data_IF_734396105598
#
_entry.id   IF_734396105598
#
_cell.length_a   1.000
_cell.length_b   1.000
_cell.length_c   1.000
_cell.angle_alpha   90.00
_cell.angle_beta   90.00
_cell.angle_gamma   90.00
#
_symmetry.space_group_name_H-M   'P 1'
#
loop_
_entity.id
_entity.type
_entity.pdbx_description
1 polymer ?
#
# COMPACT_ATOMS: atom_id res chain seq x y z
N UNK A 1 -7.76 16.15 -4.24
CA UNK A 1 -8.87 17.27 -4.70
C UNK A 1 -8.36 18.47 -3.91
N UNK A 2 -8.13 20.01 -3.79
CA UNK A 2 -8.19 20.88 -2.75
C UNK A 2 -8.92 21.78 -3.37
N UNK A 3 -10.46 22.08 -2.41
CA UNK A 3 -10.82 23.36 -2.83
C UNK A 3 -10.18 24.51 -2.15
N UNK A 4 -10.21 25.94 -2.63
CA UNK A 4 -9.93 27.27 -2.05
C UNK A 4 -9.87 27.31 -0.77
N UNK A 5 -9.29 27.75 -0.07
CA UNK A 5 -9.49 27.78 1.18
C UNK A 5 -10.68 29.29 1.22
N UNK A 6 -10.49 30.11 0.31
CA UNK A 6 -11.88 31.24 0.23
C UNK A 6 -13.33 31.05 -0.48
N UNK A 7 -12.85 30.08 -0.98
CA UNK A 7 -14.52 29.26 -1.78
C UNK A 7 -15.09 29.11 -0.62
N UNK A 8 -16.45 29.99 -0.99
CA UNK A 8 -18.06 29.32 -0.03
C UNK A 8 -18.76 28.58 -0.04
N UNK A 9 -17.30 27.14 -1.08
CA UNK A 9 -18.38 25.80 -0.60
C UNK A 9 -17.44 25.25 0.42
N UNK A 10 -16.05 25.95 0.58
CA UNK A 10 -15.25 25.14 1.48
C UNK A 10 -15.63 25.54 3.02
N UNK A 11 -16.85 25.41 3.63
CA UNK A 11 -16.97 25.20 4.99
C UNK A 11 -16.23 24.54 5.51
N UNK A 12 -15.99 23.76 5.74
CA UNK A 12 -14.86 23.15 6.58
C UNK A 12 -13.40 22.88 5.33
N UNK A 13 -12.74 24.12 5.67
CA UNK A 13 -11.41 24.54 5.59
C UNK A 13 -10.05 23.21 5.99
N UNK A 14 -10.54 22.93 7.04
CA UNK A 14 -9.40 21.42 7.06
C UNK A 14 -10.31 19.89 6.90
N UNK A 15 -11.23 20.13 6.52
CA UNK A 15 -11.42 18.90 5.35
C UNK A 15 -11.24 18.77 3.84
N UNK A 16 -10.38 17.72 3.75
CA UNK A 16 -10.38 17.47 2.47
C UNK A 16 -10.49 16.40 2.22
N UNK A 17 -11.12 16.09 0.78
CA UNK A 17 -11.57 14.70 0.63
C UNK A 17 -10.71 13.68 0.20
N UNK A 18 -9.19 14.31 -0.71
CA UNK A 18 -8.09 13.66 -0.77
C UNK A 18 -6.86 14.65 -0.44
N UNK A 19 -6.31 14.51 0.13
CA UNK A 19 -5.00 14.65 0.63
C UNK A 19 -3.46 14.12 0.35
N UNK A 20 -3.46 13.43 -1.26
CA UNK A 20 -2.00 12.87 -1.50
C UNK A 20 -1.13 13.90 -1.12
N UNK A 21 -1.25 15.08 -2.14
CA UNK A 21 -0.25 16.37 -2.59
C UNK A 21 -0.21 16.83 -1.33
N UNK A 22 -0.31 17.07 -0.07
CA UNK A 22 0.54 17.50 1.20
C UNK A 22 1.35 16.34 1.85
N UNK A 23 0.90 15.40 2.02
CA UNK A 23 1.53 14.09 1.95
C UNK A 23 3.00 13.86 1.57
N UNK A 24 2.86 13.63 -0.08
CA UNK A 24 3.60 13.68 -1.05
C UNK A 24 4.89 14.66 -0.88
N UNK A 25 4.16 16.35 -0.71
CA UNK A 25 5.06 17.16 -0.53
C UNK A 25 5.96 17.14 0.81
N UNK A 26 5.62 16.90 1.86
CA UNK A 26 6.59 16.40 3.10
C UNK A 26 6.71 15.45 2.98
N UNK A 27 7.22 14.23 1.83
CA UNK A 27 7.92 13.61 2.05
C UNK A 27 9.03 13.54 1.45
N UNK A 28 10.07 12.00 1.80
CA UNK A 28 11.37 12.03 0.87
C UNK A 28 11.18 12.03 -0.83
N UNK A 29 9.70 11.34 -1.38
CA UNK A 29 9.96 11.28 -2.64
C UNK A 29 9.50 12.44 -3.26
N UNK A 30 9.18 13.75 -2.87
CA UNK A 30 9.49 14.77 -3.55
C UNK A 30 10.74 15.36 -3.00
N UNK A 31 11.49 14.97 -1.76
CA UNK A 31 12.94 15.76 -1.45
C UNK A 31 12.78 16.78 -0.52
N UNK A 32 11.75 16.86 0.04
CA UNK A 32 11.39 17.78 0.87
C UNK A 32 11.51 17.51 2.23
N UNK A 33 11.43 16.23 2.76
CA UNK A 33 12.30 15.46 4.06
C UNK A 33 13.42 14.75 3.56
N UNK A 34 13.54 14.10 5.06
CA UNK A 34 14.43 12.80 5.10
C UNK A 34 14.13 11.74 4.17
N UNK A 35 14.84 11.44 3.18
CA UNK A 35 14.31 9.90 2.66
C UNK A 35 15.11 8.84 3.02
N UNK A 36 14.65 7.80 3.40
CA UNK A 36 15.48 6.10 3.04
C UNK A 36 16.49 6.28 1.57
N UNK A 37 17.66 5.41 2.00
CA UNK A 37 18.61 4.99 1.05
C UNK A 37 17.89 4.07 -0.10
N UNK A 38 16.53 4.06 0.26
CA UNK A 38 15.61 3.09 -1.12
C UNK A 38 14.84 4.32 -2.17
N UNK A 39 14.99 5.01 -1.72
CA UNK A 39 14.04 6.51 -2.64
C UNK A 39 15.68 6.91 -3.24
N UNK A 40 14.79 6.96 -4.93
CA UNK A 40 15.77 7.40 -5.93
C UNK A 40 16.29 8.76 -5.28
N UNK A 41 17.63 9.13 -5.96
CA UNK A 41 17.83 10.29 -5.54
C UNK A 41 17.63 11.78 -6.58
N UNK A 42 16.65 11.85 -7.43
CA UNK A 42 16.16 11.97 -7.84
C UNK A 42 14.03 12.55 -7.18
N UNK A 43 13.67 13.76 -7.72
CA UNK A 43 12.09 13.86 -7.37
C UNK A 43 11.41 13.06 -8.27
N UNK A 44 10.14 12.91 -7.61
CA UNK A 44 9.44 11.47 -8.04
C UNK A 44 7.94 12.79 -8.29
N UNK A 45 7.50 12.78 -9.56
CA UNK A 45 5.88 13.29 -9.20
C UNK A 45 4.52 12.43 -9.29
N UNK A 46 3.47 13.19 -9.08
CA UNK A 46 2.45 11.63 -8.97
C UNK A 46 2.24 11.01 -10.85
N UNK A 47 2.65 11.57 -11.69
CA UNK A 47 2.54 10.74 -13.06
C UNK A 47 3.38 10.29 -13.62
N UNK A 48 5.26 10.27 -12.38
CA UNK A 48 5.91 9.27 -12.28
C UNK A 48 5.86 7.76 -12.14
N UNK A 49 4.74 7.61 -11.37
CA UNK A 49 4.28 6.41 -10.61
C UNK A 49 2.81 5.95 -11.13
N UNK A 50 2.24 6.67 -11.22
CA UNK A 50 0.65 6.44 -11.69
C UNK A 50 0.32 6.59 -13.07
N UNK A 51 1.51 7.20 -13.93
CA UNK A 51 0.83 7.14 -15.25
C UNK A 51 2.33 7.18 -15.89
N UNK A 52 2.55 5.40 -16.36
CA UNK A 52 3.49 5.04 -16.74
C UNK A 52 3.21 5.17 -18.44
N UNK A 53 4.52 5.33 -19.00
CA UNK A 53 4.64 5.64 -20.73
C UNK A 53 3.70 4.01 -21.46
N UNK A 54 2.97 4.51 -22.11
CA UNK A 54 2.77 3.91 -23.12
C UNK A 54 2.79 4.10 -24.69
N UNK A 55 2.77 3.14 -25.26
CA UNK A 55 3.23 3.63 -26.52
C UNK A 55 1.93 4.50 -27.89
N UNK A 56 2.05 5.86 -27.96
CA UNK A 56 1.22 6.07 -28.36
C UNK A 56 0.53 5.54 -29.65
N UNK A 57 -0.91 6.14 -30.04
CA UNK A 57 -1.04 5.56 -31.30
C UNK A 57 -0.80 6.82 -32.25
N UNK A 58 -0.85 6.16 -33.99
CA UNK A 58 -0.09 7.24 -35.07
C UNK A 58 -0.86 7.97 -35.15
N UNK A 59 -0.56 9.38 -35.19
CA UNK A 59 -1.11 10.94 -35.46
C UNK A 59 -1.19 11.32 -33.82
N UNK A 60 -1.11 10.60 -32.71
CA UNK A 60 -1.31 11.60 -31.40
C UNK A 60 -0.40 12.31 -30.83
N UNK A 61 -1.33 13.86 -31.08
CA UNK A 61 -0.13 15.16 -30.99
C UNK A 61 -0.15 15.19 -29.57
N UNK A 62 -0.14 14.38 -28.69
CA UNK A 62 0.60 14.63 -27.09
C UNK A 62 1.47 13.55 -27.17
N UNK A 63 1.74 12.76 -28.29
CA UNK A 63 3.01 11.90 -28.13
C UNK A 63 4.35 12.78 -28.39
N UNK A 64 5.00 12.18 -27.28
CA UNK A 64 6.79 12.40 -27.24
C UNK A 64 7.45 11.13 -27.38
N UNK A 65 8.72 10.92 -28.21
CA UNK A 65 9.42 9.90 -28.46
C UNK A 65 8.28 9.12 -29.39
N UNK A 66 7.04 8.61 -29.12
CA UNK A 66 6.30 7.40 -29.94
C UNK A 66 5.64 7.08 -28.71
N UNK A 67 5.37 7.92 -27.28
CA UNK A 67 4.90 7.36 -26.05
C UNK A 67 3.72 8.85 -25.41
N UNK A 68 2.95 8.42 -24.79
CA UNK A 68 2.18 9.09 -24.23
C UNK A 68 2.37 8.44 -22.71
N UNK A 69 1.85 9.29 -21.74
CA UNK A 69 1.15 9.10 -20.29
C UNK A 69 0.27 8.19 -20.22
N UNK A 70 0.27 7.38 -19.67
CA UNK A 70 -1.39 6.85 -19.26
C UNK A 70 -2.27 7.44 -18.64
N UNK A 71 -3.34 7.41 -18.79
CA UNK A 71 -4.59 8.14 -18.09
C UNK A 71 -5.36 6.90 -17.48
N UNK A 72 -4.98 6.10 -17.50
CA UNK A 72 -5.15 4.75 -16.45
C UNK A 72 -5.67 5.10 -14.97
N UNK A 73 -4.10 5.90 -14.13
CA UNK A 73 -3.86 6.00 -13.30
C UNK A 73 -3.95 5.19 -12.29
N UNK A 74 -3.44 3.99 -12.19
CA UNK A 74 -2.98 2.82 -11.09
C UNK A 74 -2.84 3.04 -9.90
N UNK A 75 -3.55 2.48 -8.89
CA UNK A 75 -3.48 2.93 -7.62
C UNK A 75 -4.45 1.58 -7.11
N UNK A 76 -5.36 1.48 -5.91
CA UNK A 76 -5.94 0.56 -5.46
C UNK A 76 -7.15 0.41 -5.91
N UNK A 77 -7.97 1.33 -7.34
CA UNK A 77 -8.92 1.42 -7.81
C UNK A 77 -9.66 -0.04 -8.88
N UNK A 78 -9.36 -0.84 -8.16
CA UNK A 78 -10.04 -1.95 -8.94
C UNK A 78 -11.33 -2.01 -9.07
N UNK A 79 -12.25 -1.79 -8.40
CA UNK A 79 -14.14 -1.78 -8.34
C UNK A 79 -14.46 -1.14 -9.37
N UNK A 80 -13.83 -0.06 -10.14
CA UNK A 80 -14.57 0.67 -11.45
C UNK A 80 -13.88 -0.76 -12.25
N UNK A 81 -12.93 -0.43 -12.72
CA UNK A 81 -12.31 -1.82 -13.89
C UNK A 81 -13.32 -3.12 -13.93
N UNK A 82 -13.44 -3.71 -12.47
CA UNK A 82 -13.96 -5.15 -11.98
C UNK A 82 -15.75 -5.02 -12.47
N UNK A 83 -16.45 -3.79 -12.45
CA UNK A 83 -17.89 -3.56 -12.85
C UNK A 83 -18.07 -3.67 -14.22
N UNK A 84 -17.02 -2.91 -15.03
CA UNK A 84 -16.67 -2.94 -16.35
C UNK A 84 -16.13 -3.99 -17.37
N UNK A 85 -15.66 -4.74 -16.30
CA UNK A 85 -14.76 -6.33 -16.83
C UNK A 85 -13.55 -5.89 -17.59
N UNK A 86 -13.08 -4.71 -17.09
CA UNK A 86 -11.90 -4.67 -17.66
C UNK A 86 -10.15 -5.08 -17.19
N UNK A 87 -10.55 -6.31 -17.33
CA UNK A 87 -9.34 -7.80 -16.45
C UNK A 87 -8.00 -6.58 -17.09
N UNK A 88 -7.95 -6.50 -18.28
CA UNK A 88 -6.57 -5.46 -18.21
C UNK A 88 -5.73 -4.54 -17.44
N UNK A 89 -6.63 -3.76 -17.13
CA UNK A 89 -6.41 -2.76 -15.88
C UNK A 89 -6.17 -3.21 -14.74
N UNK A 90 -7.40 -4.07 -14.11
CA UNK A 90 -7.10 -4.61 -12.85
C UNK A 90 -5.77 -5.39 -12.78
N UNK A 91 -5.53 -6.57 -13.96
CA UNK A 91 -3.67 -6.98 -14.02
C UNK A 91 -2.62 -5.71 -13.80
N UNK A 92 -3.13 -5.06 -14.24
CA UNK A 92 -1.64 -3.98 -14.65
C UNK A 92 -1.96 -2.99 -12.98
N UNK A 93 -3.11 -3.04 -12.10
CA UNK A 93 -2.88 -2.71 -10.99
C UNK A 93 -2.05 -3.25 -9.87
N UNK A 94 -2.69 -4.63 -10.01
CA UNK A 94 -2.23 -5.64 -9.24
C UNK A 94 -0.68 -5.67 -9.58
N UNK A 95 0.24 -5.41 -10.96
CA UNK A 95 1.24 -5.73 -11.01
C UNK A 95 2.27 -4.72 -10.20
N UNK A 96 1.72 -2.82 -10.60
CA UNK A 96 1.84 -1.84 -10.05
C UNK A 96 1.57 -1.62 -8.79
N UNK A 97 1.20 -2.53 -7.47
CA UNK A 97 0.75 -2.72 -5.95
C UNK A 97 1.99 -3.79 -6.13
N UNK A 98 2.23 -4.92 -6.77
CA UNK A 98 3.40 -5.52 -6.35
C UNK A 98 5.02 -5.12 -6.48
N UNK A 99 5.09 -4.03 -7.10
CA UNK A 99 5.83 -3.87 -7.61
C UNK A 99 7.17 -2.89 -6.78
N UNK A 100 7.66 -3.72 -5.85
CA UNK A 100 8.15 -2.83 -4.08
C UNK A 100 7.56 -1.49 -3.79
N UNK A 101 6.67 -1.24 -3.68
CA UNK A 101 5.96 0.13 -3.61
C UNK A 101 6.05 0.01 -1.54
N UNK A 102 5.62 -1.45 -1.01
CA UNK A 102 5.88 -2.07 0.44
C UNK A 102 6.89 -3.29 0.34
N UNK A 103 7.34 -3.65 1.35
CA UNK A 103 7.95 -4.64 1.64
C UNK A 103 7.37 -5.46 2.86
N UNK A 104 7.59 -6.22 3.18
CA UNK A 104 7.00 -7.17 4.62
C UNK A 104 7.72 -8.24 4.91
N UNK A 105 8.44 -7.78 6.40
CA UNK A 105 9.49 -8.61 6.62
C UNK A 105 9.14 -9.50 7.85
N UNK A 106 9.28 -10.81 8.21
CA UNK A 106 9.28 -11.16 9.83
C UNK A 106 10.69 -11.12 10.17
N UNK A 107 10.48 -9.48 11.12
CA UNK A 107 12.29 -9.57 11.30
C UNK A 107 12.57 -10.33 12.80
N UNK A 108 12.07 -10.49 13.32
CA UNK A 108 11.99 -11.38 14.74
C UNK A 108 10.93 -12.19 15.36
N UNK A 109 11.61 -13.34 15.76
CA UNK A 109 11.22 -14.11 16.70
C UNK A 109 11.54 -13.96 18.23
N UNK A 110 10.66 -13.76 19.40
CA UNK A 110 10.56 -13.82 20.41
C UNK A 110 10.02 -15.34 21.05
N UNK A 111 10.63 -15.73 21.99
CA UNK A 111 10.04 -16.76 22.72
C UNK A 111 11.21 -17.69 23.70
N UNK A 112 10.23 -18.50 24.81
CA UNK A 112 11.54 -19.69 25.35
C UNK A 112 12.86 -18.77 26.22
N UNK A 113 12.38 -17.54 26.46
CA UNK A 113 13.55 -16.95 26.75
C UNK A 113 14.22 -15.64 26.10
N UNK A 114 14.66 -16.00 24.43
CA UNK A 114 15.11 -15.33 23.60
C UNK A 114 14.67 -15.25 22.89
N UNK A 115 15.44 -14.25 21.83
CA UNK A 115 14.76 -13.22 20.84
C UNK A 115 15.99 -13.72 19.92
N UNK A 116 15.16 -13.71 18.34
CA UNK A 116 16.07 -14.02 17.15
C UNK A 116 15.70 -13.48 16.58
N UNK A 117 16.92 -12.59 15.67
CA UNK A 117 16.75 -11.19 14.53
C UNK A 117 17.24 -11.64 12.98
N UNK A 118 16.89 -10.80 12.32
CA UNK A 118 17.11 -11.45 10.73
C UNK A 118 17.25 -12.55 10.78
N UNK A 119 15.78 -12.88 10.55
CA UNK A 119 15.48 -14.70 10.33
C UNK A 119 15.99 -14.98 9.47
N UNK A 120 16.43 -14.50 8.01
CA UNK A 120 16.78 -14.84 6.55
C UNK A 120 17.71 -14.87 6.83
N UNK A 121 18.76 -14.99 7.89
CA UNK A 121 19.71 -15.11 8.33
C UNK A 121 20.00 -16.66 9.53
N UNK A 122 19.31 -16.36 10.23
CA UNK A 122 19.05 -17.34 11.51
C UNK A 122 17.73 -18.23 11.19
N UNK A 123 17.60 -19.26 11.31
CA UNK A 123 16.59 -20.49 11.48
C UNK A 123 16.76 -20.70 12.70
N UNK A 124 16.11 -20.47 13.62
CA UNK A 124 16.21 -20.67 15.46
C UNK A 124 15.07 -22.26 14.95
N UNK A 125 15.32 -22.99 15.82
CA UNK A 125 14.81 -24.32 16.36
C UNK A 125 13.64 -24.40 17.51
N UNK A 126 12.22 -24.27 16.89
CA UNK A 126 11.07 -23.96 17.73
C UNK A 126 11.09 -25.26 18.64
N UNK A 127 10.58 -25.14 20.24
CA UNK A 127 10.46 -26.03 21.07
C UNK A 127 9.17 -26.61 20.73
N UNK A 128 8.71 -27.77 20.72
CA UNK A 128 7.17 -28.18 21.05
C UNK A 128 6.53 -27.62 22.00
N UNK A 129 4.98 -26.98 22.13
CA UNK A 129 4.75 -26.59 22.81
C UNK A 129 4.93 -25.27 23.45
N UNK A 130 6.13 -24.57 23.03
CA UNK A 130 6.67 -23.25 23.48
C UNK A 130 5.66 -21.81 22.74
N UNK A 131 5.89 -20.92 23.57
CA UNK A 131 4.86 -19.51 23.16
C UNK A 131 5.29 -18.74 22.25
N UNK A 132 5.59 -18.58 21.41
CA UNK A 132 6.19 -17.46 20.31
C UNK A 132 5.55 -16.18 19.97
N UNK A 133 6.16 -15.02 19.59
CA UNK A 133 6.07 -13.92 19.14
C UNK A 133 6.51 -13.70 18.04
N UNK A 134 6.44 -13.08 16.95
CA UNK A 134 6.43 -12.61 15.69
C UNK A 134 6.41 -11.04 15.37
N UNK A 135 7.54 -10.50 14.97
CA UNK A 135 7.82 -9.02 14.68
C UNK A 135 7.86 -9.00 13.27
N UNK A 136 6.25 -8.99 12.75
CA UNK A 136 5.91 -8.08 11.67
C UNK A 136 6.90 -6.95 11.29
N UNK A 137 7.19 -6.40 10.66
CA UNK A 137 7.76 -5.25 9.83
C UNK A 137 7.21 -4.62 8.39
N UNK A 138 6.30 -3.37 8.24
CA UNK A 138 5.68 -3.42 7.05
C UNK A 138 6.50 -2.37 6.75
N UNK A 139 7.39 -1.71 5.68
CA UNK A 139 8.02 -1.03 5.37
C UNK A 139 7.67 -0.41 4.22
N UNK A 140 7.78 1.13 4.19
CA UNK A 140 7.08 1.91 2.77
C UNK A 140 8.56 2.24 2.49
N UNK A 141 8.83 1.38 1.02
CA UNK A 141 9.78 1.34 -0.30
C UNK A 141 9.81 2.28 -0.97
N UNK A 142 8.05 2.61 -1.54
CA UNK A 142 8.44 3.87 -2.59
C UNK A 142 7.17 4.42 -2.46
N UNK A 143 5.93 4.39 -1.43
CA UNK A 143 5.11 5.27 -1.62
C UNK A 143 5.07 6.58 -1.11
N UNK A 144 4.66 7.94 -1.69
CA UNK A 144 5.05 9.26 -1.47
C UNK A 144 4.44 9.73 -0.25
N UNK A 145 3.06 9.21 0.00
CA UNK A 145 2.30 9.79 0.04
C UNK A 145 1.21 8.21 1.15
N UNK A 146 0.28 8.92 2.16
CA UNK A 146 -0.68 8.05 2.86
C UNK A 146 -0.46 6.47 2.15
N UNK A 147 -0.35 5.48 2.88
CA UNK A 147 -1.36 4.30 2.26
C UNK A 147 -2.03 4.07 3.32
N UNK A 148 -3.37 2.75 2.57
CA UNK A 148 -3.92 3.05 1.25
C UNK A 148 -4.05 5.02 1.20
N UNK A 149 -4.01 5.48 -0.33
CA UNK A 149 -4.43 7.00 -0.34
C UNK A 149 -6.02 6.09 -1.06
N UNK A 150 -6.13 7.97 -1.30
CA UNK A 150 -7.23 8.34 -2.52
C UNK A 150 -8.75 8.69 -1.30
N UNK A 151 -9.75 7.78 -1.65
CA UNK A 151 -10.62 7.81 -0.80
C UNK A 151 -10.69 6.66 0.19
N UNK A 152 -9.45 7.23 1.37
CA UNK A 152 -9.22 6.58 2.73
C UNK A 152 -9.73 5.70 3.85
N UNK A 153 -11.36 6.61 3.42
CA UNK A 153 -12.11 6.03 3.96
C UNK A 153 -13.20 4.26 3.06
N UNK A 154 -12.92 4.43 1.95
CA UNK A 154 -13.05 2.99 1.20
C UNK A 154 -12.25 1.97 1.08
N UNK A 155 -10.62 2.84 1.33
CA UNK A 155 -9.44 1.71 1.41
C UNK A 155 -8.81 1.10 2.39
N UNK A 156 -9.15 -0.59 2.46
CA UNK A 156 -8.48 -0.69 3.38
C UNK A 156 -6.86 -1.99 3.01
N UNK A 157 -6.33 -1.96 3.67
CA UNK A 157 -4.75 -3.07 3.34
C UNK A 157 -4.75 -3.81 5.28
N UNK A 158 -4.78 -4.93 5.15
CA UNK A 158 -4.60 -5.81 5.97
C UNK A 158 -3.36 -6.41 5.58
N UNK A 159 -2.83 -7.41 7.07
CA UNK A 159 -1.62 -9.05 6.98
C UNK A 159 -2.70 -9.68 7.21
N UNK A 160 -2.76 -10.18 6.25
CA UNK A 160 -2.58 -12.34 6.35
C UNK A 160 -1.34 -12.86 6.78
N UNK A 161 -1.51 -13.53 7.56
CA UNK A 161 -0.36 -14.48 7.95
C UNK A 161 -1.07 -15.69 8.40
N UNK A 162 0.31 -16.87 7.58
CA UNK A 162 -0.30 -18.33 7.77
C UNK A 162 0.64 -19.44 8.86
N UNK A 163 1.16 -19.80 9.42
CA UNK A 163 1.60 -20.95 9.76
C UNK A 163 1.86 -22.30 9.10
N UNK A 164 2.27 -22.74 8.68
CA UNK A 164 2.58 -23.92 7.20
C UNK A 164 3.52 -25.19 7.67
N UNK A 165 2.88 -26.59 8.26
CA UNK A 165 3.53 -27.34 8.98
C UNK A 165 4.44 -27.28 7.80
N UNK A 166 5.36 -28.80 8.08
CA UNK A 166 6.32 -29.12 7.36
C UNK A 166 5.95 -30.14 6.16
N UNK A 167 4.25 -30.43 6.18
CA UNK A 167 3.51 -31.23 4.99
C UNK A 167 2.66 -30.60 4.70
N UNK A 168 2.61 -29.18 4.58
CA UNK A 168 1.68 -27.79 4.15
C UNK A 168 0.88 -27.78 4.45
N UNK A 169 0.32 -28.53 5.77
CA UNK A 169 -0.40 -27.90 6.25
C UNK A 169 -0.40 -26.62 7.11
N UNK A 170 -1.74 -25.77 6.94
CA UNK A 170 -1.93 -24.73 7.65
C UNK A 170 -2.42 -24.84 9.13
N UNK A 171 -1.44 -24.47 10.05
CA UNK A 171 -1.69 -24.80 11.22
C UNK A 171 -2.45 -23.25 11.76
N UNK A 172 -2.66 -22.34 11.88
CA UNK A 172 -2.86 -20.99 12.06
C UNK A 172 -2.62 -20.06 10.77
N UNK A 173 -4.07 -19.59 10.92
CA UNK A 173 -4.32 -18.61 9.90
C UNK A 173 -5.26 -17.21 10.52
N UNK A 174 -4.38 -16.28 10.16
CA UNK A 174 -4.82 -14.56 10.32
C UNK A 174 -5.53 -13.99 9.35
N UNK A 175 -6.09 -13.27 9.61
CA UNK A 175 -6.21 -12.31 8.20
C UNK A 175 -6.96 -12.73 7.05
N UNK A 176 -7.72 -14.10 7.25
CA UNK A 176 -7.87 -14.40 5.72
C UNK A 176 -9.12 -13.63 5.22
N UNK A 177 -9.39 -13.90 4.37
CA UNK A 177 -10.83 -13.66 3.44
C UNK A 177 -11.68 -14.37 3.82
N UNK A 178 -12.48 -14.40 4.70
CA UNK A 178 -14.28 -15.44 5.10
C UNK A 178 -14.87 -15.49 3.68
N UNK A 179 -15.40 -16.35 3.63
CA UNK A 179 -16.73 -17.18 2.69
C UNK A 179 -17.81 -15.51 2.54
N UNK A 180 -17.90 -15.34 3.22
CA UNK A 180 -18.84 -13.85 3.42
C UNK A 180 -18.15 -12.90 1.95
N UNK A 181 -16.57 -12.94 1.90
CA UNK A 181 -16.25 -12.02 1.78
C UNK A 181 -15.45 -10.68 2.70
N UNK A 182 -15.68 -10.86 3.74
CA UNK A 182 -15.03 -9.94 4.39
C UNK A 182 -13.53 -10.69 5.33
N UNK A 183 -13.34 -9.74 5.16
CA UNK A 183 -11.33 -9.85 6.12
C UNK A 183 -11.90 -10.51 7.22
N UNK A 184 -11.28 -11.37 8.00
CA UNK A 184 -10.92 -11.53 9.47
C UNK A 184 -10.58 -10.19 10.49
N UNK A 185 -11.72 -10.40 11.03
CA UNK A 185 -11.80 -9.05 12.28
C UNK A 185 -10.55 -8.93 12.82
N UNK A 186 -9.93 -9.98 13.48
CA UNK A 186 -8.76 -9.91 14.06
C UNK A 186 -7.43 -9.50 13.68
N UNK A 187 -7.33 -9.42 12.24
CA UNK A 187 -6.40 -9.02 11.02
C UNK A 187 -5.86 -7.69 11.39
N UNK A 188 -4.76 -7.17 11.49
CA UNK A 188 -4.10 -6.07 11.49
C UNK A 188 -4.02 -4.79 10.36
N UNK A 189 -4.77 -4.31 10.49
CA UNK A 189 -5.30 -3.05 9.45
C UNK A 189 -5.06 -1.98 9.04
N UNK A 190 -4.62 -2.05 8.09
CA UNK A 190 -4.21 -0.47 7.52
C UNK A 190 -5.68 0.21 7.13
N UNK A 191 -5.67 0.82 7.68
CA UNK A 191 -6.94 1.84 7.25
C UNK A 191 -7.35 3.30 8.04
N UNK A 192 -8.04 4.14 7.18
CA UNK A 192 -8.18 5.35 8.18
C UNK A 192 -10.01 4.90 9.33
N UNK A 193 -9.74 5.62 10.07
CA UNK A 193 -11.06 5.25 10.76
C UNK A 193 -11.99 6.91 11.37
N UNK A 194 -12.77 6.85 11.03
CA UNK A 194 -13.74 8.07 11.34
C UNK A 194 -13.99 8.37 12.71
N UNK A 195 -13.68 9.00 13.23
CA UNK A 195 -14.09 9.01 14.63
C UNK A 195 -14.90 10.72 14.95
N UNK A 196 -15.63 10.40 16.01
CA UNK A 196 -16.22 11.63 15.99
C UNK A 196 -15.37 12.57 17.24
N UNK A 197 -16.09 13.65 17.54
CA UNK A 197 -15.08 14.63 18.93
C UNK A 197 -14.81 13.98 19.94
N UNK A 198 -15.37 12.91 20.19
CA UNK A 198 -15.54 12.10 21.28
C UNK A 198 -14.18 10.96 21.41
N UNK A 199 -14.00 10.48 19.93
CA UNK A 199 -12.89 9.78 19.94
C UNK A 199 -13.49 8.23 19.45
#
# INVERSE_FOLDING_TARGET
HKVSLDSRLNNYRWLRGQNEYDNWHDSGVALNASRTFYLPGQKRVCQDCHMPLEKAVEGDVSARDGFVKSHRFLSVNTALPYIRGDEETIARIEEFLQDEKLSIDVFALRGAGEAHYALDKSKPALVPGGEYEFDVVVRNKAVGHTFPGGTNDSNEGWLEVSVVGADGAVLELNGAVQDDGHVDPAAHFYKALLIDKEG
#
